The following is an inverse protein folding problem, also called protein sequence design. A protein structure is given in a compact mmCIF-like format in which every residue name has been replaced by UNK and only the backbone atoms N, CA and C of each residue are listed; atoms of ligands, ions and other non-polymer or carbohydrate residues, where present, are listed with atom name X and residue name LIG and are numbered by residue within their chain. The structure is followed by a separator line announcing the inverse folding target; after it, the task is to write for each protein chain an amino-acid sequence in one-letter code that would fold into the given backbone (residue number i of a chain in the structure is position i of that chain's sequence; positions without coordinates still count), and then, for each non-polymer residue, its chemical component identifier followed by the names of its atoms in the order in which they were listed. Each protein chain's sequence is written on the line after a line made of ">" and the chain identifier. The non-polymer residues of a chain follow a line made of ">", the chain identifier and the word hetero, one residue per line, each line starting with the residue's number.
data_IF_647754399741
#
_entry.id   IF_647754399741
#
_cell.length_a   1.000
_cell.length_b   1.000
_cell.length_c   1.000
_cell.angle_alpha   90.00
_cell.angle_beta   90.00
_cell.angle_gamma   90.00
#
_symmetry.space_group_name_H-M   'P 1'
#
loop_
_entity.id
_entity.type
_entity.pdbx_description
1 polymer ?
#
# COMPACT_ATOMS: atom_id res chain seq x y z
N UNK A 1 -23.70 14.05 -7.00
CA UNK A 1 -22.53 14.81 -7.45
C UNK A 1 -21.51 13.75 -7.31
N UNK A 2 -20.05 14.01 -7.53
CA UNK A 2 -19.45 12.76 -8.07
C UNK A 2 -18.78 12.83 -6.73
N UNK A 3 -18.52 11.09 -5.97
CA UNK A 3 -17.80 10.69 -4.68
C UNK A 3 -16.58 10.19 -5.19
N UNK A 4 -15.14 10.32 -4.38
CA UNK A 4 -13.83 9.88 -4.03
C UNK A 4 -14.34 8.39 -3.93
N UNK A 5 -14.34 7.48 -4.49
CA UNK A 5 -14.48 5.59 -4.17
C UNK A 5 -13.65 4.95 -4.30
N UNK A 6 -12.66 5.44 -5.25
CA UNK A 6 -11.40 4.06 -5.50
C UNK A 6 -10.10 4.87 -5.51
N UNK A 7 -8.74 3.90 -5.41
CA UNK A 7 -7.52 4.51 -5.44
C UNK A 7 -7.00 3.52 -5.80
N UNK A 8 -5.99 3.39 -7.04
CA UNK A 8 -5.75 2.98 -7.98
C UNK A 8 -4.57 2.90 -7.84
N UNK A 9 -3.97 1.99 -7.70
CA UNK A 9 -2.09 2.26 -7.36
C UNK A 9 -2.01 1.37 -9.28
N UNK A 10 -0.85 1.82 -9.86
CA UNK A 10 0.11 1.47 -11.33
C UNK A 10 1.14 0.69 -10.72
N UNK A 11 1.33 -0.96 -10.66
CA UNK A 11 2.21 -1.56 -10.34
C UNK A 11 3.12 -2.31 -11.03
N UNK A 12 4.70 -2.60 -10.95
CA UNK A 12 5.51 -2.88 -11.86
C UNK A 12 5.31 -4.64 -11.80
N UNK A 13 4.97 -5.01 -10.67
CA UNK A 13 5.06 -6.64 -9.73
C UNK A 13 3.72 -6.74 -9.51
N UNK A 14 2.82 -7.05 -10.12
CA UNK A 14 1.54 -7.46 -9.75
C UNK A 14 1.66 -8.30 -8.40
N UNK A 15 2.69 -10.15 -8.39
CA UNK A 15 2.54 -10.73 -7.43
C UNK A 15 2.78 -10.08 -6.66
N UNK A 16 4.31 -9.41 -5.84
CA UNK A 16 5.05 -8.88 -5.20
C UNK A 16 4.24 -7.76 -4.30
N UNK A 17 3.60 -7.00 -4.98
CA UNK A 17 2.17 -5.96 -4.82
C UNK A 17 1.85 -6.49 -4.18
N UNK A 18 0.88 -7.57 -4.87
CA UNK A 18 -0.34 -8.53 -3.74
C UNK A 18 -0.18 -8.76 -2.65
N UNK A 19 0.98 -9.61 -2.57
CA UNK A 19 2.08 -9.79 -1.00
C UNK A 19 2.20 -8.32 -0.20
N UNK A 20 2.34 -7.64 -0.86
CA UNK A 20 2.58 -6.76 0.32
C UNK A 20 1.80 -6.12 0.66
N UNK A 21 0.46 -5.76 -0.10
CA UNK A 21 -0.76 -5.06 0.79
C UNK A 21 -1.76 -6.67 1.17
N UNK A 22 -1.47 -7.72 1.11
CA UNK A 22 -1.90 -8.45 1.84
C UNK A 22 -1.43 -9.13 3.31
N UNK A 23 -0.17 -8.75 3.10
CA UNK A 23 0.46 -8.78 4.30
C UNK A 23 -0.20 -7.31 5.63
N UNK A 24 -0.37 -5.99 5.07
CA UNK A 24 -1.15 -4.98 5.69
C UNK A 24 -2.23 -5.60 6.15
N UNK A 25 -2.94 -6.33 5.96
CA UNK A 25 -4.32 -6.95 5.96
C UNK A 25 -5.43 -6.73 5.09
N UNK A 26 -5.00 -6.28 3.71
CA UNK A 26 -6.20 -5.82 2.52
C UNK A 26 -6.31 -7.09 1.95
N UNK A 27 -7.56 -7.17 1.45
CA UNK A 27 -7.85 -8.67 1.40
C UNK A 27 -7.96 -9.14 -0.39
N UNK A 28 -6.76 -8.18 -1.23
CA UNK A 28 -6.86 -8.26 -2.39
C UNK A 28 -6.94 -9.98 -2.84
N UNK A 29 -7.61 -10.22 -3.72
CA UNK A 29 -7.19 -11.68 -4.14
C UNK A 29 -5.63 -11.90 -4.39
N UNK A 30 -5.37 -13.57 -4.31
CA UNK A 30 -4.20 -14.02 -4.40
C UNK A 30 -3.50 -14.34 -5.66
N UNK A 31 -3.80 -14.23 -6.65
CA UNK A 31 -3.60 -14.67 -7.84
C UNK A 31 -4.04 -13.22 -8.92
N UNK A 32 -2.82 -12.87 -9.31
CA UNK A 32 -2.83 -11.67 -10.43
C UNK A 32 -3.87 -11.27 -10.97
N UNK A 33 -4.67 -12.34 -11.66
CA UNK A 33 -5.55 -11.92 -12.49
C UNK A 33 -4.96 -11.50 -14.55
N UNK A 34 -6.04 -10.69 -14.68
CA UNK A 34 -5.35 -10.64 -16.16
C UNK A 34 -5.31 -8.86 -16.06
N UNK A 35 -4.00 -8.70 -15.12
CA UNK A 35 -3.67 -7.62 -14.99
C UNK A 35 -3.71 -6.36 -13.99
N UNK A 36 -5.47 -6.92 -13.34
CA UNK A 36 -5.86 -5.64 -12.51
C UNK A 36 -6.65 -6.83 -11.71
N UNK A 37 -6.06 -6.13 -10.32
CA UNK A 37 -7.24 -6.80 -8.69
C UNK A 37 -7.76 -5.58 -8.05
N UNK A 38 -8.69 -6.18 -7.47
CA UNK A 38 -9.76 -5.14 -6.29
C UNK A 38 -10.04 -5.37 -5.46
N UNK A 39 -10.03 -5.05 -4.21
CA UNK A 39 -10.72 -5.23 -2.58
C UNK A 39 -11.70 -4.18 -2.64
N UNK A 40 -12.85 -4.09 -2.10
CA UNK A 40 -13.08 -3.17 -0.62
C UNK A 40 -13.37 -2.68 0.40
N UNK A 41 -12.43 -1.89 0.55
CA UNK A 41 -12.19 -1.57 2.05
C UNK A 41 -13.91 -1.41 2.83
N UNK A 42 -13.43 -1.59 4.32
CA UNK A 42 -14.61 -1.49 4.85
C UNK A 42 -15.59 -0.48 4.94
N UNK A 43 -15.11 0.83 4.50
CA UNK A 43 -15.92 1.72 4.24
C UNK A 43 -16.44 1.94 2.83
N UNK A 44 -16.07 1.06 2.30
CA UNK A 44 -17.03 0.95 0.85
C UNK A 44 -15.54 1.91 -0.49
N UNK A 45 -14.44 2.15 0.04
CA UNK A 45 -14.09 2.64 -1.13
C UNK A 45 -13.03 1.55 -1.68
N UNK A 46 -13.04 1.82 -2.54
CA UNK A 46 -12.30 0.35 -3.56
C UNK A 46 -10.99 0.82 -3.88
N UNK A 47 -10.10 0.04 -3.46
CA UNK A 47 -8.43 0.01 -4.22
C UNK A 47 -8.08 -1.35 -4.82
N UNK A 48 -7.41 -0.74 -5.83
CA UNK A 48 -7.47 -1.35 -6.95
C UNK A 48 -5.45 -1.44 -7.16
N UNK A 49 -5.10 -2.45 -8.04
CA UNK A 49 -4.08 -2.41 -8.36
C UNK A 49 -3.82 -2.75 -10.08
N UNK A 50 -2.90 -1.71 -11.00
CA UNK A 50 -3.08 -2.35 -12.18
C UNK A 50 -2.14 -2.43 -12.69
N UNK A 51 -1.44 -3.51 -13.48
CA UNK A 51 -0.27 -3.46 -14.00
C UNK A 51 -0.26 -2.64 -15.37
N UNK A 52 1.50 -2.16 -15.36
CA UNK A 52 1.67 -1.24 -16.02
C UNK A 52 0.95 -1.40 -17.89
N UNK A 53 0.78 -2.70 -18.26
CA UNK A 53 0.21 -3.27 -19.56
C UNK A 53 -1.01 -2.70 -19.63
N UNK A 54 -1.45 -2.94 -18.60
CA UNK A 54 -2.97 -2.32 -18.79
C UNK A 54 -3.29 -0.71 -18.37
N UNK A 55 -3.00 -0.52 -17.96
CA UNK A 55 -2.59 1.01 -17.39
C UNK A 55 -2.06 1.79 -19.28
N UNK A 56 -1.26 0.85 -20.17
CA UNK A 56 -0.87 1.82 -21.18
C UNK A 56 -1.73 1.34 -22.74
N UNK A 57 -2.71 0.42 -22.01
CA UNK A 57 -3.22 -0.48 -23.25
C UNK A 57 -4.81 1.02 -23.50
N UNK A 58 -4.79 1.97 -22.54
CA UNK A 58 -5.80 3.10 -22.69
C UNK A 58 -5.17 4.40 -22.42
N UNK A 59 -3.54 4.30 -22.01
CA UNK A 59 -3.05 5.31 -21.93
C UNK A 59 -1.55 5.24 -22.11
N UNK A 60 -1.37 5.09 -23.41
CA UNK A 60 -0.36 4.86 -24.55
C UNK A 60 1.21 5.35 -24.18
N UNK A 61 0.87 6.58 -23.63
CA UNK A 61 1.98 7.38 -23.08
C UNK A 61 2.29 7.79 -21.55
N UNK A 62 1.77 6.61 -20.80
CA UNK A 62 1.85 6.53 -19.49
C UNK A 62 3.32 6.13 -19.24
N UNK A 63 4.05 7.01 -18.49
CA UNK A 63 5.67 6.48 -17.86
C UNK A 63 5.28 6.38 -16.64
N UNK A 64 5.99 5.60 -15.97
CA UNK A 64 6.59 5.08 -14.25
C UNK A 64 7.09 6.96 -14.02
N UNK A 65 6.62 7.55 -13.03
CA UNK A 65 7.03 8.61 -12.24
C UNK A 65 7.65 8.47 -11.08
N UNK A 66 9.02 8.91 -11.02
CA UNK A 66 9.83 9.00 -9.81
C UNK A 66 9.43 9.74 -8.81
N UNK A 67 9.61 9.76 -7.12
CA UNK A 67 8.89 10.72 -6.46
C UNK A 67 7.84 10.65 -6.15
N UNK A 68 6.65 10.47 -4.92
CA UNK A 68 5.66 10.24 -4.89
C UNK A 68 5.44 11.49 -4.21
N UNK A 69 4.00 11.91 -4.00
CA UNK A 69 3.20 13.01 -3.87
C UNK A 69 1.91 12.41 -2.84
N UNK A 70 1.80 10.97 -2.79
CA UNK A 70 0.89 10.21 -2.75
C UNK A 70 1.54 9.53 -1.52
N UNK A 71 0.78 9.18 -0.14
CA UNK A 71 1.01 7.96 0.69
C UNK A 71 -0.18 7.76 1.37
N UNK A 72 -0.15 5.68 1.46
CA UNK A 72 -1.07 5.49 2.15
C UNK A 72 -0.42 5.16 3.86
N UNK A 73 -1.67 5.32 3.88
CA UNK A 73 -1.62 5.06 5.95
C UNK A 73 -2.58 4.23 6.74
N UNK A 74 -2.10 3.34 7.27
CA UNK A 74 -2.56 1.78 7.99
C UNK A 74 -2.97 2.43 9.33
N UNK A 75 -4.05 2.03 10.10
CA UNK A 75 -4.32 2.36 11.36
C UNK A 75 -4.32 1.04 11.97
N UNK A 76 -3.00 0.68 12.84
CA UNK A 76 -3.14 -0.18 13.52
C UNK A 76 -3.78 -0.24 14.74
N UNK A 77 -4.26 -1.58 15.42
CA UNK A 77 -5.20 -1.44 16.83
C UNK A 77 -4.12 -1.15 17.54
N UNK A 78 -3.03 -1.04 17.97
CA UNK A 78 -2.05 -0.69 19.34
C UNK A 78 -1.09 -0.18 18.76
N UNK A 79 -0.05 0.25 19.68
CA UNK A 79 1.34 0.44 19.12
C UNK A 79 2.29 -0.81 18.56
N UNK A 80 2.09 -1.90 19.30
CA UNK A 80 2.83 -3.26 19.15
C UNK A 80 2.47 -3.89 17.98
N UNK A 81 1.08 -3.48 17.20
CA UNK A 81 1.41 -4.22 16.21
C UNK A 81 1.81 -3.45 14.93
N UNK A 82 1.78 -2.14 15.24
CA UNK A 82 3.07 -0.72 14.42
C UNK A 82 4.03 -2.00 14.16
N UNK A 83 4.71 -2.14 15.74
CA UNK A 83 6.03 -3.05 15.43
C UNK A 83 6.37 -4.03 14.43
N UNK A 84 4.88 -4.92 14.73
CA UNK A 84 4.97 -6.57 14.45
C UNK A 84 4.77 -6.37 13.01
N UNK A 85 3.90 -5.35 12.50
CA UNK A 85 3.54 -5.20 11.06
C UNK A 85 5.04 -4.96 10.42
N UNK A 86 5.62 -3.54 10.94
CA UNK A 86 6.65 -3.29 10.37
C UNK A 86 7.99 -4.36 10.20
N UNK A 87 8.31 -5.23 11.31
CA UNK A 87 8.91 -6.75 11.43
C UNK A 87 8.59 -7.42 10.36
N UNK A 88 7.25 -7.84 10.36
CA UNK A 88 7.05 -8.81 9.67
C UNK A 88 7.28 -8.23 8.12
N UNK A 89 6.79 -7.00 7.55
CA UNK A 89 7.35 -6.52 6.02
C UNK A 89 9.16 -6.69 5.79
N UNK A 90 9.78 -6.16 7.04
CA UNK A 90 11.24 -5.85 6.44
C UNK A 90 11.62 -7.77 6.67
N UNK A 91 11.10 -8.88 7.14
CA UNK A 91 11.31 -10.60 6.76
C UNK A 91 11.09 -10.44 6.23
N UNK A 92 10.18 -10.45 5.31
CA UNK A 92 9.50 -10.82 4.20
C UNK A 92 10.01 -10.41 2.61
N UNK A 93 11.35 -9.22 2.75
CA UNK A 93 11.60 -8.85 2.01
C UNK A 93 11.25 -7.63 1.27
N UNK A 94 10.25 -6.55 1.76
CA UNK A 94 9.99 -5.47 1.65
C UNK A 94 11.31 -3.87 2.25
N UNK A 95 10.87 -3.15 1.74
CA UNK A 95 11.38 -1.54 2.33
C UNK A 95 11.13 -1.86 3.40
N UNK A 96 11.82 -1.33 4.70
CA UNK A 96 11.58 -0.19 5.83
C UNK A 96 12.09 1.06 5.45
N UNK A 97 11.89 1.55 5.76
CA UNK A 97 11.62 3.26 5.18
C UNK A 97 12.53 3.94 6.59
N UNK A 98 11.66 4.10 7.48
CA UNK A 98 11.69 4.01 9.24
C UNK A 98 11.07 2.95 9.81
N UNK A 99 11.94 3.09 10.93
CA UNK A 99 11.56 2.05 11.94
C UNK A 99 10.75 3.09 12.86
N UNK A 100 10.12 1.84 13.80
CA UNK A 100 8.66 2.07 14.35
C UNK A 100 9.30 3.80 15.62
N UNK A 101 8.75 4.62 15.95
CA UNK A 101 9.18 5.55 17.18
C UNK A 101 8.05 6.06 17.14
N UNK A 102 8.10 6.41 18.77
CA UNK A 102 6.84 7.27 19.57
C UNK A 102 7.16 8.82 18.70
N UNK A 103 5.98 9.12 17.80
CA UNK A 103 6.36 10.50 17.30
C UNK A 103 5.90 11.76 17.95
N UNK A 104 6.16 12.84 18.03
CA UNK A 104 5.50 13.70 19.36
C UNK A 104 4.41 13.76 18.89
N UNK A 105 3.47 13.84 17.75
CA UNK A 105 2.15 14.07 17.88
C UNK A 105 1.69 13.01 18.21
N UNK A 106 1.96 12.54 19.04
CA UNK A 106 1.16 11.11 20.05
C UNK A 106 0.57 10.21 19.24
N UNK A 107 1.66 9.55 18.48
CA UNK A 107 1.80 8.06 17.81
C UNK A 107 2.93 7.29 17.89
N UNK A 108 2.34 5.88 17.49
CA UNK A 108 3.60 5.08 17.40
C UNK A 108 3.55 5.07 15.62
N UNK A 109 4.83 5.26 15.43
CA UNK A 109 4.71 5.77 13.67
C UNK A 109 5.58 4.90 13.09
N UNK A 110 5.45 4.60 12.28
CA UNK A 110 6.80 3.87 11.01
C UNK A 110 6.67 4.03 9.60
N UNK A 111 7.46 3.87 8.61
CA UNK A 111 7.19 3.87 6.93
C UNK A 111 8.03 3.21 6.67
N UNK A 112 7.40 2.27 5.66
CA UNK A 112 7.38 1.14 4.69
C UNK A 112 7.39 1.82 3.44
N UNK A 113 7.99 1.19 2.35
CA UNK A 113 7.82 1.37 0.81
C UNK A 113 7.36 0.19 0.62
N UNK A 114 5.88 0.50 -0.48
CA UNK A 114 5.58 -0.70 -0.93
C UNK A 114 6.67 -0.85 -2.35
N UNK A 115 6.35 -2.06 -3.05
CA UNK A 115 7.43 -3.07 -4.08
C UNK A 115 7.66 -2.02 -5.08
N UNK A 116 6.89 -0.65 -5.81
CA UNK A 116 7.21 0.18 -6.53
C UNK A 116 7.84 1.90 -5.76
N UNK A 117 8.06 1.67 -4.52
CA UNK A 117 8.26 2.59 -3.64
C UNK A 117 7.39 3.69 -3.31
N UNK A 118 6.28 3.56 -3.62
CA UNK A 118 5.28 4.31 -2.73
C UNK A 118 5.30 4.55 -1.29
N UNK A 119 4.91 5.47 -0.58
CA UNK A 119 5.54 5.70 1.19
C UNK A 119 3.93 5.06 1.36
N UNK A 120 4.79 3.95 2.32
CA UNK A 120 3.22 3.25 3.13
C UNK A 120 3.29 3.16 5.15
N UNK A 121 2.81 4.10 5.27
CA UNK A 121 3.06 4.69 6.98
C UNK A 121 1.96 3.64 8.06
N UNK A 122 2.12 3.46 9.14
CA UNK A 122 1.72 2.46 9.82
C UNK A 122 1.54 3.49 11.12
N UNK A 123 0.23 3.45 11.69
CA UNK A 123 0.89 4.43 12.80
C UNK A 123 -0.27 3.56 13.95
N UNK A 124 -0.44 3.97 14.74
CA UNK A 124 -1.66 3.67 16.28
C UNK A 124 -1.47 4.87 17.25
N UNK A 125 -2.92 5.43 17.90
CA UNK A 125 -2.37 6.21 19.21
C UNK A 125 -1.55 5.79 19.83
N UNK A 126 -1.09 6.29 21.12
CA UNK A 126 0.07 6.29 21.88
C UNK A 126 -0.71 6.02 23.12
#
# INVERSE_FOLDING_TARGET
>A
MAQLNAIGLVVSDMERSIRFYRLLGLEVPETPGEGHVDTFLPNGVRFMLDSEEVVKSFRPDWTRVTGNQLSLAFECDNPAQVNELYARAVEAGFHGEKEPWDAVWGQRYAQLADPDGLPVDLYAVL
#
